data_IF_661087252446
#
_entry.id   IF_661087252446
#
_cell.length_a   1.000
_cell.length_b   1.000
_cell.length_c   1.000
_cell.angle_alpha   90.00
_cell.angle_beta   90.00
_cell.angle_gamma   90.00
#
_symmetry.space_group_name_H-M   'P 1'
#
loop_
_entity.id
_entity.type
_entity.pdbx_description
1 polymer ?
#
# COMPACT_ATOMS: atom_id res chain seq x y z
N UNK A 1 40.46 49.07 -16.66
CA UNK A 1 40.58 48.18 -16.09
C UNK A 1 39.11 47.53 -16.46
N UNK A 2 38.84 46.91 -17.41
CA UNK A 2 37.31 46.90 -17.64
C UNK A 2 36.35 45.55 -17.77
N UNK A 3 35.36 45.45 -16.45
CA UNK A 3 35.08 44.55 -16.21
C UNK A 3 33.93 43.75 -17.37
N UNK A 4 34.06 42.07 -17.27
CA UNK A 4 33.09 41.85 -17.94
C UNK A 4 32.18 41.39 -17.63
N UNK A 5 31.47 41.74 -19.34
CA UNK A 5 29.51 41.94 -19.31
C UNK A 5 29.03 40.09 -19.08
N UNK A 6 27.85 40.16 -18.29
CA UNK A 6 27.37 38.88 -18.25
C UNK A 6 26.65 38.19 -19.51
N UNK A 7 26.47 37.02 -19.91
CA UNK A 7 26.08 37.14 -21.07
C UNK A 7 24.51 36.74 -20.73
N UNK A 8 23.67 37.19 -21.76
CA UNK A 8 22.68 37.82 -21.89
C UNK A 8 21.63 36.31 -22.02
N UNK A 9 20.07 36.64 -21.81
CA UNK A 9 19.44 35.28 -21.74
C UNK A 9 19.09 34.89 -23.04
N UNK A 10 19.97 33.17 -23.26
CA UNK A 10 20.05 32.39 -24.49
C UNK A 10 18.30 32.50 -24.91
N UNK A 11 18.45 32.54 -26.15
CA UNK A 11 17.35 32.01 -27.05
C UNK A 11 16.76 30.60 -26.81
N UNK A 12 15.43 30.66 -26.48
CA UNK A 12 14.73 29.62 -26.46
C UNK A 12 14.38 28.95 -27.73
N UNK A 13 15.36 27.71 -27.92
CA UNK A 13 15.27 26.93 -28.91
C UNK A 13 14.31 26.29 -29.59
N UNK A 14 14.50 26.09 -30.41
CA UNK A 14 12.87 25.84 -31.92
C UNK A 14 11.73 25.09 -31.00
N UNK A 15 10.83 25.59 -30.74
CA UNK A 15 9.55 25.34 -30.12
C UNK A 15 8.97 24.19 -30.89
N UNK A 16 8.72 22.54 -30.63
CA UNK A 16 8.62 21.70 -32.20
C UNK A 16 7.35 22.21 -31.98
N UNK A 17 6.48 22.26 -33.48
CA UNK A 17 5.47 22.69 -33.91
C UNK A 17 4.09 21.79 -32.99
N UNK A 18 2.99 22.03 -32.49
CA UNK A 18 2.25 20.87 -31.55
C UNK A 18 1.32 20.40 -32.34
N UNK A 19 1.65 18.77 -32.18
CA UNK A 19 1.60 18.10 -32.78
C UNK A 19 -0.41 17.66 -32.48
N UNK A 20 -0.91 17.75 -34.40
CA UNK A 20 -1.90 17.65 -34.39
C UNK A 20 -3.14 16.63 -33.94
N UNK A 21 -4.33 17.30 -33.47
CA UNK A 21 -4.75 16.37 -32.60
C UNK A 21 -4.86 14.73 -33.23
N UNK A 22 -5.21 14.68 -34.66
CA UNK A 22 -4.94 13.94 -35.72
C UNK A 22 -4.15 12.60 -35.30
N UNK A 23 -2.77 13.26 -35.28
CA UNK A 23 -1.43 12.41 -35.35
C UNK A 23 -0.94 11.88 -33.81
N UNK A 24 -2.24 11.92 -32.96
CA UNK A 24 -1.64 11.43 -31.39
C UNK A 24 -2.58 10.41 -31.37
N UNK A 25 -1.77 9.23 -31.32
CA UNK A 25 -2.66 7.65 -31.00
C UNK A 25 -2.97 7.50 -29.92
N UNK A 26 -2.25 8.13 -28.83
CA UNK A 26 -2.67 7.89 -27.49
C UNK A 26 -3.12 9.14 -26.28
N UNK A 27 -4.16 9.74 -25.98
CA UNK A 27 -4.74 10.74 -25.52
C UNK A 27 -3.95 11.42 -24.70
N UNK A 28 -3.65 12.93 -24.32
CA UNK A 28 -3.07 13.02 -23.62
C UNK A 28 -3.00 13.11 -21.83
N UNK A 29 -4.53 12.72 -21.29
CA UNK A 29 -4.57 12.07 -20.66
C UNK A 29 -4.06 10.43 -20.21
N UNK A 30 -4.20 10.00 -21.32
CA UNK A 30 -3.71 8.29 -20.60
C UNK A 30 -1.74 8.52 -21.09
N UNK A 31 -1.53 9.19 -21.44
CA UNK A 31 -0.16 9.62 -21.83
C UNK A 31 0.73 9.78 -20.36
N UNK A 32 0.13 10.76 -19.90
CA UNK A 32 0.60 11.07 -18.32
C UNK A 32 0.69 10.00 -17.54
N UNK A 33 0.00 8.90 -17.32
CA UNK A 33 -0.46 7.90 -16.48
C UNK A 33 1.29 7.16 -16.50
N UNK A 34 1.43 7.86 -15.55
CA UNK A 34 2.98 6.29 -15.03
C UNK A 34 2.51 5.05 -14.98
N UNK A 35 3.72 4.38 -15.32
CA UNK A 35 3.78 2.60 -15.02
C UNK A 35 3.57 2.24 -13.66
N UNK A 36 2.92 1.17 -13.30
CA UNK A 36 2.91 0.73 -11.95
C UNK A 36 4.40 0.40 -11.54
N UNK A 37 4.94 0.92 -10.73
CA UNK A 37 6.69 0.70 -10.00
C UNK A 37 6.36 -0.32 -9.32
N UNK A 38 5.25 -1.32 -8.67
CA UNK A 38 4.94 -1.85 -7.93
C UNK A 38 4.92 -3.10 -8.92
N UNK A 39 4.19 -3.33 -9.78
CA UNK A 39 4.18 -4.30 -10.88
C UNK A 39 5.52 -4.24 -11.55
N UNK A 40 6.13 -3.21 -12.40
CA UNK A 40 7.22 -3.47 -12.65
C UNK A 40 8.40 -3.98 -11.80
N UNK A 41 8.42 -3.50 -10.43
CA UNK A 41 9.38 -4.35 -9.59
C UNK A 41 9.11 -5.96 -9.88
N UNK A 42 7.73 -6.27 -9.94
CA UNK A 42 7.36 -8.25 -9.42
C UNK A 42 7.46 -8.46 -10.88
N UNK A 43 7.26 -7.67 -11.90
CA UNK A 43 7.58 -7.89 -13.41
C UNK A 43 9.16 -8.25 -13.30
N UNK A 44 10.08 -7.89 -12.98
CA UNK A 44 11.58 -7.85 -13.51
C UNK A 44 11.87 -8.84 -12.30
N UNK A 45 11.51 -9.14 -11.27
CA UNK A 45 11.84 -10.21 -10.11
C UNK A 45 11.10 -11.83 -10.68
N UNK A 46 10.18 -11.56 -11.49
CA UNK A 46 9.86 -12.91 -11.91
C UNK A 46 10.62 -13.24 -13.02
N UNK A 47 10.66 -12.72 -13.86
CA UNK A 47 11.54 -12.86 -15.35
C UNK A 47 12.75 -12.81 -14.58
N UNK A 48 14.08 -12.28 -13.40
CA UNK A 48 15.55 -13.12 -13.09
C UNK A 48 14.86 -14.41 -12.22
N UNK A 49 13.75 -14.69 -11.83
CA UNK A 49 13.49 -16.13 -11.32
C UNK A 49 13.56 -17.02 -12.40
N UNK A 50 12.76 -16.50 -13.84
CA UNK A 50 12.66 -17.69 -14.97
C UNK A 50 14.07 -17.92 -15.35
N UNK A 51 15.03 -16.93 -15.04
CA UNK A 51 16.54 -17.07 -15.52
C UNK A 51 17.43 -17.91 -14.29
N UNK A 52 16.72 -18.26 -13.45
CA UNK A 52 17.51 -19.10 -12.86
C UNK A 52 17.75 -18.64 -11.80
N UNK A 53 17.82 -17.56 -11.69
CA UNK A 53 18.00 -16.55 -10.60
C UNK A 53 17.49 -16.47 -9.15
N UNK A 54 17.99 -16.86 -8.08
CA UNK A 54 17.14 -17.10 -6.61
C UNK A 54 16.34 -15.65 -5.94
N UNK A 55 15.97 -14.48 -7.27
CA UNK A 55 15.30 -13.34 -6.74
C UNK A 55 14.35 -13.80 -5.22
N UNK A 56 14.47 -13.03 -4.53
CA UNK A 56 13.42 -12.59 -3.61
C UNK A 56 12.94 -10.97 -3.74
N UNK A 57 11.39 -11.49 -3.91
CA UNK A 57 10.75 -10.16 -4.18
C UNK A 57 9.75 -9.74 -3.62
N UNK A 58 10.03 -8.56 -3.07
CA UNK A 58 9.00 -7.46 -1.88
C UNK A 58 7.78 -7.07 -2.84
N UNK A 59 7.86 -6.69 -4.35
CA UNK A 59 6.91 -5.72 -5.07
C UNK A 59 5.41 -6.21 -4.71
N UNK A 60 4.86 -7.18 -4.63
CA UNK A 60 3.14 -7.62 -4.81
C UNK A 60 2.56 -7.46 -3.37
N UNK A 61 1.98 -6.18 -2.93
CA UNK A 61 1.31 -6.36 -2.00
C UNK A 61 -0.02 -7.10 -2.00
N UNK A 62 0.01 -8.71 -1.48
CA UNK A 62 -1.33 -9.21 -1.44
C UNK A 62 -1.05 -10.70 -0.55
N UNK A 63 -1.98 -10.61 0.38
CA UNK A 63 -1.80 -12.23 1.35
C UNK A 63 -1.15 -13.36 0.52
N UNK A 64 -0.49 -13.68 1.62
CA UNK A 64 0.13 -15.16 0.83
C UNK A 64 -0.94 -16.45 1.15
N UNK A 65 -1.73 -16.18 1.99
CA UNK A 65 -2.75 -17.41 2.13
C UNK A 65 -3.81 -17.53 1.20
N UNK A 66 -4.02 -18.62 0.91
CA UNK A 66 -5.42 -18.89 0.41
C UNK A 66 -6.59 -18.22 0.78
N UNK A 67 -7.61 -17.79 -0.35
CA UNK A 67 -9.00 -18.08 0.40
C UNK A 67 -9.48 -19.10 0.98
N UNK A 68 -10.59 -18.47 2.09
CA UNK A 68 -10.89 -19.43 2.87
C UNK A 68 -11.71 -20.86 1.98
N UNK A 69 -11.57 -21.77 2.36
CA UNK A 69 -12.80 -23.04 1.89
C UNK A 69 -14.40 -22.51 1.65
N UNK A 70 -14.60 -21.59 2.44
CA UNK A 70 -15.89 -21.99 2.73
C UNK A 70 -16.42 -20.52 2.16
N UNK A 71 -15.77 -19.65 1.53
CA UNK A 71 -15.62 -18.73 0.67
C UNK A 71 -15.36 -19.42 -1.11
N UNK A 72 -14.89 -19.99 -1.25
CA UNK A 72 -14.32 -20.58 -2.41
C UNK A 72 -15.14 -21.82 -2.71
N UNK A 73 -16.49 -22.52 -1.86
CA UNK A 73 -17.40 -23.30 -1.66
C UNK A 73 -18.86 -22.39 -2.28
N UNK A 74 -18.51 -21.47 -1.79
CA UNK A 74 -19.92 -20.59 -2.24
C UNK A 74 -19.45 -20.01 -3.64
N UNK A 75 -18.82 -19.64 -4.25
CA UNK A 75 -18.49 -19.01 -5.49
C UNK A 75 -18.51 -20.56 -6.77
N UNK A 76 -18.40 -22.11 -6.39
CA UNK A 76 -18.75 -23.13 -6.80
C UNK A 76 -20.03 -23.29 -7.03
N UNK A 77 -21.13 -22.92 -5.90
CA UNK A 77 -22.52 -23.60 -5.58
C UNK A 77 -22.77 -22.13 -6.50
N UNK A 78 -22.40 -20.98 -6.45
CA UNK A 78 -22.84 -20.18 -7.97
C UNK A 78 -22.50 -20.20 -8.96
N UNK A 79 -21.40 -20.62 -9.31
CA UNK A 79 -20.89 -21.32 -10.36
C UNK A 79 -21.81 -22.03 -11.17
N UNK A 80 -22.56 -22.93 -10.40
CA UNK A 80 -23.55 -23.77 -11.23
C UNK A 80 -25.02 -23.62 -11.05
N UNK A 81 -25.22 -22.32 -10.43
CA UNK A 81 -26.22 -21.65 -10.66
C UNK A 81 -26.55 -20.78 -11.83
N UNK A 82 -27.51 -21.47 -13.00
CA UNK A 82 -28.57 -20.26 -14.16
C UNK A 82 -28.22 -18.81 -13.88
N UNK A 83 -28.70 -18.42 -12.66
CA UNK A 83 -29.19 -16.86 -12.45
C UNK A 83 -27.65 -16.63 -12.18
N UNK A 84 -26.56 -16.98 -11.81
CA UNK A 84 -25.75 -16.15 -11.96
C UNK A 84 -24.54 -15.68 -13.41
N UNK A 85 -25.39 -16.40 -14.22
CA UNK A 85 -24.99 -16.47 -15.63
C UNK A 85 -25.19 -15.42 -16.43
N UNK A 86 -26.28 -14.03 -15.85
CA UNK A 86 -26.55 -13.54 -16.65
C UNK A 86 -25.93 -12.15 -15.97
N UNK A 87 -26.12 -10.84 -16.42
CA UNK A 87 -26.63 -9.80 -16.13
C UNK A 87 -27.35 -9.51 -14.91
N UNK A 88 -26.59 -8.75 -14.03
CA UNK A 88 -27.38 -8.29 -12.78
C UNK A 88 -26.93 -6.77 -12.46
N UNK A 89 -28.09 -6.39 -11.45
CA UNK A 89 -27.70 -4.90 -11.50
C UNK A 89 -26.02 -4.00 -11.38
N UNK A 90 -26.02 -3.12 -12.29
CA UNK A 90 -24.97 -2.56 -12.09
C UNK A 90 -23.75 -1.98 -10.96
N UNK A 91 -25.14 -1.59 -10.03
CA UNK A 91 -24.55 -1.44 -8.29
C UNK A 91 -23.96 -2.25 -7.89
N UNK A 92 -24.21 -3.60 -8.32
CA UNK A 92 -24.52 -4.69 -7.33
C UNK A 92 -25.35 -5.84 -7.27
N UNK A 93 -25.12 -6.86 -6.90
CA UNK A 93 -26.31 -7.70 -6.23
C UNK A 93 -27.13 -7.10 -4.79
N UNK A 94 -28.23 -7.21 -4.55
CA UNK A 94 -29.04 -6.74 -3.31
C UNK A 94 -28.68 -7.30 -2.13
N UNK A 95 -28.27 -8.69 -1.95
CA UNK A 95 -27.97 -9.22 -1.21
C UNK A 95 -26.40 -9.44 -0.68
N UNK A 96 -25.66 -8.57 -1.69
CA UNK A 96 -24.10 -8.25 -1.40
C UNK A 96 -24.31 -6.77 -0.55
N UNK A 97 -25.22 -6.01 -0.75
CA UNK A 97 -25.06 -4.17 -0.67
C UNK A 97 -25.92 -4.85 0.81
N UNK A 98 -26.58 -5.68 1.25
CA UNK A 98 -27.31 -6.02 2.76
C UNK A 98 -26.06 -6.26 3.38
N UNK A 99 -25.36 -7.26 2.77
CA UNK A 99 -24.12 -7.88 3.34
C UNK A 99 -22.84 -6.68 3.98
N UNK A 100 -22.82 -5.56 3.07
CA UNK A 100 -21.75 -5.01 3.45
C UNK A 100 -22.26 -4.18 4.28
N UNK A 101 -23.48 -3.52 4.18
CA UNK A 101 -24.27 -2.31 5.63
C UNK A 101 -23.91 -3.15 6.39
N UNK A 102 -24.64 -4.36 6.59
CA UNK A 102 -24.55 -5.49 7.93
C UNK A 102 -22.67 -5.25 8.88
N UNK A 103 -22.38 -5.54 7.77
CA UNK A 103 -20.51 -5.31 8.36
C UNK A 103 -20.18 -4.39 8.85
N UNK A 104 -20.54 -3.28 7.94
CA UNK A 104 -19.99 -1.91 8.30
C UNK A 104 -20.32 -1.25 9.32
N UNK A 105 -21.46 -1.65 9.65
CA UNK A 105 -22.36 -1.71 11.48
C UNK A 105 -21.71 -2.53 12.56
N UNK A 106 -21.60 -3.46 12.07
CA UNK A 106 -21.20 -4.82 13.14
C UNK A 106 -19.20 -4.31 13.59
N UNK A 107 -18.77 -3.87 12.19
CA UNK A 107 -16.94 -3.76 12.46
C UNK A 107 -16.43 -2.45 12.56
N UNK A 108 -17.33 -1.23 11.78
CA UNK A 108 -16.77 0.28 11.99
C UNK A 108 -18.27 0.89 13.16
N UNK A 109 -19.05 0.49 13.52
CA UNK A 109 -20.57 1.42 13.50
C UNK A 109 -21.24 1.86 12.90
N UNK A 110 -21.04 2.52 11.67
CA UNK A 110 -21.23 3.33 10.67
C UNK A 110 -22.67 2.36 9.98
N UNK A 111 -23.53 3.46 9.93
CA UNK A 111 -25.25 3.30 9.51
C UNK A 111 -25.00 3.57 8.20
N UNK A 112 -25.69 2.82 7.46
CA UNK A 112 -26.18 2.82 5.78
C UNK A 112 -26.84 2.07 5.83
N UNK A 113 -27.65 2.13 4.16
CA UNK A 113 -28.41 1.41 3.66
C UNK A 113 -28.02 0.65 2.23
N UNK A 114 -28.32 0.37 1.72
CA UNK A 114 -28.43 -0.38 0.30
C UNK A 114 -28.40 0.46 -1.01
N UNK A 115 -28.55 1.56 -0.68
CA UNK A 115 -28.75 2.52 -1.68
C UNK A 115 -27.27 3.44 -1.35
N UNK A 116 -26.97 3.48 -0.32
CA UNK A 116 -25.37 3.83 -0.16
C UNK A 116 -23.99 3.35 -0.13
N UNK A 117 -24.20 1.56 -1.13
CA UNK A 117 -23.39 0.88 -1.74
C UNK A 117 -23.09 0.85 -3.04
N UNK A 118 -22.15 0.90 -3.68
CA UNK A 118 -21.87 0.31 -4.91
C UNK A 118 -21.00 -0.42 -4.94
N UNK A 119 -20.91 -1.50 -5.39
CA UNK A 119 -20.38 -2.85 -5.88
C UNK A 119 -19.05 -2.92 -7.19
N UNK A 120 -17.93 -2.72 -6.96
CA UNK A 120 -16.99 -2.27 -8.03
C UNK A 120 -16.22 -3.68 -8.00
N UNK A 121 -15.07 -4.07 -9.04
CA UNK A 121 -14.40 -4.55 -9.32
C UNK A 121 -12.77 -4.54 -8.59
N UNK A 122 -13.02 -4.46 -7.17
CA UNK A 122 -12.04 -4.28 -6.21
C UNK A 122 -12.06 -3.03 -6.11
N UNK A 123 -11.08 -2.48 -4.82
CA UNK A 123 -11.27 -1.29 -4.36
C UNK A 123 -10.28 -0.49 -4.97
N UNK A 124 -9.12 -0.87 -6.19
CA UNK A 124 -9.02 0.01 -7.04
C UNK A 124 -9.90 0.67 -8.19
N UNK A 125 -11.13 0.35 -8.33
CA UNK A 125 -12.16 0.96 -9.40
C UNK A 125 -12.88 1.50 -8.33
N UNK A 126 -13.19 1.04 -7.35
CA UNK A 126 -13.97 1.93 -5.88
C UNK A 126 -13.46 3.21 -5.97
N UNK A 127 -11.81 3.30 -5.33
CA UNK A 127 -11.22 5.01 -5.46
C UNK A 127 -10.88 5.22 -6.90
N UNK A 128 -10.94 4.88 -8.53
CA UNK A 128 -11.33 5.92 -9.27
C UNK A 128 -12.73 5.91 -9.59
N UNK A 129 -13.61 5.32 -9.35
CA UNK A 129 -15.12 6.13 -9.78
C UNK A 129 -15.53 6.66 -8.63
N UNK A 130 -15.06 6.93 -7.24
CA UNK A 130 -15.02 7.73 -6.21
C UNK A 130 -15.15 9.21 -7.06
N UNK A 131 -13.44 9.02 -7.32
CA UNK A 131 -12.86 10.07 -7.90
C UNK A 131 -13.19 10.88 -9.01
N UNK A 132 -13.54 10.04 -10.05
CA UNK A 132 -14.25 10.80 -11.43
C UNK A 132 -15.65 10.84 -11.22
N UNK A 133 -16.16 10.03 -9.41
CA UNK A 133 -17.36 10.97 -9.81
C UNK A 133 -17.50 12.38 -9.19
N UNK A 134 -16.19 12.71 -8.37
CA UNK A 134 -16.58 13.87 -7.24
C UNK A 134 -15.49 15.27 -7.71
N UNK A 135 -14.75 14.91 -8.72
CA UNK A 135 -13.55 15.51 -9.41
C UNK A 135 -13.97 16.31 -10.81
N UNK A 136 -13.75 17.75 -10.86
CA UNK A 136 -14.22 18.37 -11.86
C UNK A 136 -12.20 18.43 -12.75
N UNK A 137 -12.11 18.98 -13.75
CA UNK A 137 -11.16 19.59 -14.20
C UNK A 137 -10.08 20.55 -13.12
N UNK A 138 -8.79 20.04 -12.74
CA UNK A 138 -7.73 21.00 -11.50
C UNK A 138 -8.37 21.05 -10.03
N UNK A 139 -9.41 20.27 -9.93
CA UNK A 139 -10.13 20.27 -8.67
C UNK A 139 -8.53 19.54 -7.64
N UNK A 140 -8.40 19.65 -6.73
CA UNK A 140 -6.98 19.52 -5.72
C UNK A 140 -7.41 18.28 -5.18
N UNK A 141 -6.85 17.03 -4.81
CA UNK A 141 -6.52 16.26 -3.47
C UNK A 141 -5.44 16.25 -3.01
N UNK A 142 -5.66 16.80 -1.61
CA UNK A 142 -4.70 16.35 -0.68
C UNK A 142 -4.51 15.02 -0.96
N UNK A 143 -3.06 14.64 -0.39
CA UNK A 143 -3.04 12.87 -0.64
C UNK A 143 -1.78 13.20 0.53
N UNK A 144 -1.73 12.42 1.66
CA UNK A 144 -0.82 12.06 2.75
C UNK A 144 0.08 11.33 1.99
N UNK A 145 1.28 11.44 1.85
CA UNK A 145 2.20 10.71 1.32
C UNK A 145 3.44 10.43 2.66
N UNK A 146 3.81 8.87 2.53
CA UNK A 146 3.58 7.61 1.85
C UNK A 146 2.26 7.32 1.50
N UNK A 147 1.82 7.03 0.23
CA UNK A 147 0.80 6.99 -0.01
C UNK A 147 1.11 5.94 -1.09
N UNK A 148 0.08 4.74 -1.60
CA UNK A 148 -0.51 4.08 -2.69
C UNK A 148 -0.18 4.59 -3.62
N UNK A 149 0.77 3.81 -4.48
CA UNK A 149 1.42 4.40 -5.88
C UNK A 149 0.19 4.41 -6.85
N UNK A 150 -0.97 3.72 -6.67
CA UNK A 150 -2.13 3.99 -7.55
C UNK A 150 -3.28 5.67 -7.19
N UNK A 151 -2.99 6.02 -5.99
CA UNK A 151 -3.78 7.04 -5.73
C UNK A 151 -3.57 8.68 -6.77
N UNK A 152 -2.12 8.59 -6.77
CA UNK A 152 -1.71 9.89 -7.89
C UNK A 152 -2.63 9.76 -9.35
N UNK A 153 -2.50 8.53 -10.12
CA UNK A 153 -2.63 7.86 -11.30
C UNK A 153 -4.40 8.23 -11.00
N UNK A 154 -5.09 7.61 -10.26
CA UNK A 154 -6.44 7.56 -10.18
C UNK A 154 -6.95 9.30 -9.90
N UNK A 155 -6.31 10.20 -9.28
CA UNK A 155 -6.44 11.37 -9.47
C UNK A 155 -6.53 12.07 -10.57
N UNK A 156 -5.49 12.03 -11.53
CA UNK A 156 -4.84 12.55 -12.61
C UNK A 156 -5.75 12.02 -13.52
N UNK A 157 -6.20 10.92 -13.66
CA UNK A 157 -7.24 9.79 -14.94
C UNK A 157 -8.40 10.50 -14.27
N UNK A 158 -9.38 10.88 -12.85
CA UNK A 158 -10.25 11.50 -12.66
C UNK A 158 -10.59 13.03 -13.22
N UNK A 159 -8.90 13.62 -13.55
CA UNK A 159 -9.03 14.95 -13.95
C UNK A 159 -8.97 16.30 -13.14
N UNK A 160 -8.31 15.15 -11.99
CA UNK A 160 -7.76 15.92 -10.79
C UNK A 160 -6.00 16.70 -10.49
N UNK A 161 -5.56 17.07 -9.68
CA UNK A 161 -4.53 17.46 -9.11
C UNK A 161 -4.03 16.74 -8.05
N UNK A 162 -3.14 15.72 -7.84
CA UNK A 162 -2.79 14.94 -6.73
C UNK A 162 -2.19 16.14 -5.75
N UNK A 163 -2.13 16.71 -4.47
CA UNK A 163 -1.51 17.75 -3.92
C UNK A 163 -0.50 16.54 -2.54
N UNK A 164 0.49 16.00 -2.68
CA UNK A 164 1.37 15.65 -1.42
C UNK A 164 1.54 16.13 -0.21
N UNK A 165 0.95 15.49 0.57
CA UNK A 165 1.41 16.19 1.98
C UNK A 165 2.43 15.09 2.94
N UNK A 166 3.63 15.44 2.83
CA UNK A 166 4.89 14.36 3.26
C UNK A 166 4.72 14.47 4.79
N UNK A 167 4.82 13.09 4.86
CA UNK A 167 5.44 13.06 6.82
C UNK A 167 6.23 11.97 6.81
N UNK A 168 7.20 12.18 7.36
CA UNK A 168 8.69 11.06 7.93
C UNK A 168 8.52 10.08 8.59
N UNK A 169 9.69 9.12 8.71
CA UNK A 169 9.90 8.36 10.25
C UNK A 169 10.12 8.59 11.34
N UNK A 170 10.20 10.40 11.29
CA UNK A 170 9.90 10.50 12.92
C UNK A 170 8.31 11.16 13.47
N UNK A 171 7.56 11.39 12.45
CA UNK A 171 6.15 11.46 12.67
C UNK A 171 5.56 9.98 12.65
N UNK A 172 6.40 9.19 12.58
CA UNK A 172 5.90 7.92 12.09
C UNK A 172 4.65 7.51 10.58
N UNK A 173 5.24 8.67 9.89
CA UNK A 173 4.49 8.63 8.65
C UNK A 173 2.84 9.04 8.78
N UNK A 174 2.76 9.53 9.80
CA UNK A 174 1.36 10.46 10.06
C UNK A 174 1.10 11.99 9.96
N UNK A 175 0.35 12.23 8.58
CA UNK A 175 0.57 13.62 8.62
C UNK A 175 -0.01 14.35 9.71
N UNK A 176 -0.17 15.93 10.05
CA UNK A 176 -1.03 16.26 11.10
C UNK A 176 -1.90 17.35 10.31
N UNK A 177 -2.59 18.20 11.31
CA UNK A 177 -3.90 19.13 10.70
C UNK A 177 -2.93 20.24 10.27
N UNK A 178 -1.63 20.68 10.78
CA UNK A 178 -1.42 21.74 10.53
C UNK A 178 0.03 21.21 8.87
N UNK A 179 -0.12 20.51 8.64
CA UNK A 179 0.79 19.87 7.59
C UNK A 179 -0.80 19.99 6.58
N UNK A 180 -1.78 19.41 6.46
CA UNK A 180 -2.37 19.74 5.61
C UNK A 180 -3.46 20.81 5.42
N UNK A 181 -3.18 21.96 6.42
CA UNK A 181 -3.51 23.39 6.50
C UNK A 181 -2.71 23.80 5.41
N UNK A 182 -1.29 23.92 5.71
CA UNK A 182 -0.68 24.80 4.81
C UNK A 182 -0.47 24.35 3.45
N UNK A 183 -0.90 23.00 3.06
CA UNK A 183 -1.33 22.56 1.59
C UNK A 183 -2.80 22.66 0.97
N UNK A 184 -3.25 22.80 1.71
CA UNK A 184 -4.61 23.36 1.31
C UNK A 184 -4.35 24.71 0.46
N UNK A 185 -5.68 24.70 -0.87
CA UNK A 185 -5.63 25.87 -1.51
C UNK A 185 -7.23 26.05 -1.75
N UNK A 186 -7.64 27.49 -1.91
CA UNK A 186 -9.09 27.71 -2.63
C UNK A 186 -9.70 26.38 -3.53
N UNK A 187 -8.86 25.68 -4.24
CA UNK A 187 -9.10 24.23 -5.11
C UNK A 187 -9.12 22.84 -4.76
N UNK A 188 -8.75 22.75 -3.30
CA UNK A 188 -8.69 21.67 -2.35
C UNK A 188 -10.28 21.02 -2.44
N UNK A 189 -10.42 20.29 -2.57
CA UNK A 189 -12.23 20.07 -2.73
C UNK A 189 -12.26 18.62 -1.59
N UNK A 190 -10.81 17.46 -2.15
CA UNK A 190 -10.89 16.30 -1.58
C UNK A 190 -9.81 15.93 -0.68
N UNK A 191 -9.63 15.43 0.74
CA UNK A 191 -8.68 14.69 1.60
C UNK A 191 -8.57 12.98 1.06
N UNK A 192 -7.55 12.91 0.42
CA UNK A 192 -7.73 11.00 0.48
C UNK A 192 -7.13 10.73 1.51
N UNK A 193 -7.59 9.92 2.60
CA UNK A 193 -7.31 9.16 3.62
C UNK A 193 -7.29 8.02 3.71
N UNK A 194 -5.89 7.21 3.99
CA UNK A 194 -5.75 5.78 4.28
C UNK A 194 -5.37 5.08 5.60
N UNK A 195 -6.27 4.77 6.26
CA UNK A 195 -5.65 3.89 7.76
C UNK A 195 -6.42 2.65 7.82
N UNK A 196 -5.65 1.54 8.36
CA UNK A 196 -3.58 1.17 8.14
C UNK A 196 -3.46 1.71 6.66
N UNK A 197 -2.31 2.38 6.72
CA UNK A 197 -1.78 2.69 5.31
C UNK A 197 -0.99 1.83 4.79
N UNK A 198 -1.08 1.77 3.00
CA UNK A 198 0.00 1.30 2.22
C UNK A 198 0.92 2.39 1.61
N UNK A 199 1.99 2.45 2.16
CA UNK A 199 3.18 1.36 2.26
C UNK A 199 3.52 1.27 3.54
N UNK A 200 2.98 2.06 4.37
CA UNK A 200 3.86 2.43 5.92
C UNK A 200 3.33 1.41 6.93
N UNK A 201 2.13 0.98 6.73
CA UNK A 201 1.65 0.39 7.79
C UNK A 201 1.14 0.59 9.22
N UNK A 202 1.42 2.15 9.18
CA UNK A 202 1.07 3.36 10.05
C UNK A 202 -0.69 3.65 10.18
N UNK A 203 -0.77 3.39 11.42
CA UNK A 203 -2.46 3.49 11.77
C UNK A 203 -2.50 4.65 12.15
N UNK A 204 -3.66 5.70 12.10
CA UNK A 204 -3.62 6.69 12.99
C UNK A 204 -4.89 6.86 13.74
N UNK A 205 -4.14 7.28 15.23
CA UNK A 205 -4.77 7.07 16.62
C UNK A 205 -6.03 7.95 16.61
N UNK A 206 -6.93 6.95 17.22
CA UNK A 206 -8.57 7.56 17.21
C UNK A 206 -9.21 9.31 17.52
N UNK A 207 -8.04 9.58 17.85
CA UNK A 207 -7.99 11.38 18.99
C UNK A 207 -7.56 11.96 17.37
N UNK A 208 -6.62 11.59 16.60
CA UNK A 208 -5.51 12.30 15.28
C UNK A 208 -7.25 12.05 14.13
N UNK A 209 -7.52 10.71 13.75
CA UNK A 209 -8.58 10.88 13.10
C UNK A 209 -9.40 11.85 13.07
N UNK A 210 -10.24 11.78 14.21
CA UNK A 210 -10.90 13.02 14.75
C UNK A 210 -10.55 14.45 14.72
N UNK A 211 -9.21 14.54 14.65
CA UNK A 211 -8.80 16.18 14.93
C UNK A 211 -8.81 16.38 13.11
N UNK A 212 -8.31 15.60 12.64
CA UNK A 212 -8.53 15.74 10.60
C UNK A 212 -9.52 15.45 10.61
N UNK A 213 -10.87 14.52 10.58
CA UNK A 213 -11.84 14.40 10.26
C UNK A 213 -12.67 16.10 10.57
N UNK A 214 -12.71 16.20 11.79
CA UNK A 214 -13.31 17.49 12.59
C UNK A 214 -12.73 19.24 11.09
N UNK A 215 -11.47 18.32 10.98
CA UNK A 215 -10.82 19.69 10.29
C UNK A 215 -11.32 19.52 9.03
N UNK A 216 -11.37 18.97 8.19
CA UNK A 216 -11.62 18.47 6.78
C UNK A 216 -13.54 18.93 6.67
N UNK A 217 -14.00 18.53 7.89
CA UNK A 217 -15.91 19.12 8.05
C UNK A 217 -15.54 20.72 7.90
N UNK A 218 -14.93 21.32 8.69
CA UNK A 218 -14.55 23.09 8.86
C UNK A 218 -14.05 23.83 8.07
N UNK A 219 -13.03 23.44 7.01
CA UNK A 219 -12.63 23.36 5.39
C UNK A 219 -13.55 23.41 4.58
N UNK A 220 -14.58 22.34 4.73
CA UNK A 220 -15.78 22.30 3.53
C UNK A 220 -15.12 20.98 2.70
N UNK A 221 -14.54 20.00 3.31
CA UNK A 221 -13.76 19.15 1.77
C UNK A 221 -14.84 17.93 2.55
N UNK A 222 -14.49 17.24 0.64
CA UNK A 222 -14.78 16.06 1.02
C UNK A 222 -13.65 14.79 1.45
N UNK A 223 -13.96 13.99 2.14
CA UNK A 223 -13.32 12.70 2.80
C UNK A 223 -13.24 12.07 1.99
N UNK A 224 -12.43 10.94 1.04
CA UNK A 224 -12.14 9.51 0.75
C UNK A 224 -11.32 8.92 1.48
N UNK A 225 -11.84 7.89 2.53
CA UNK A 225 -11.37 7.61 3.43
C UNK A 225 -11.19 5.34 2.60
N UNK A 226 -10.15 5.12 2.27
CA UNK A 226 -9.71 4.08 2.05
C UNK A 226 -8.95 2.90 3.66
N UNK A 227 -10.50 2.18 3.73
CA UNK A 227 -10.13 0.77 5.05
C UNK A 227 -10.27 0.01 4.71
N UNK A 228 -9.39 -0.53 3.52
CA UNK A 228 -9.37 -1.93 2.77
C UNK A 228 -8.60 -3.10 4.00
N UNK A 229 -7.75 -2.30 4.99
CA UNK A 229 -7.05 -2.76 5.92
C UNK A 229 -7.82 -2.80 7.71
N UNK A 230 -8.96 -2.41 7.41
CA UNK A 230 -9.17 -2.29 9.12
C UNK A 230 -9.03 -3.78 9.84
N UNK A 231 -9.29 -4.70 9.59
CA UNK A 231 -8.75 -5.75 10.71
C UNK A 231 -7.52 -6.33 10.30
N UNK A 232 -6.60 -5.64 9.56
CA UNK A 232 -5.45 -6.17 9.75
C UNK A 232 -4.84 -4.77 10.74
N UNK A 233 -4.84 -4.73 11.74
CA UNK A 233 -4.31 -4.25 12.99
C UNK A 233 -3.41 -5.06 13.72
N UNK A 234 -2.72 -4.96 14.54
CA UNK A 234 -1.69 -5.37 15.63
C UNK A 234 -1.71 -4.44 17.06
N UNK A 235 -1.17 -5.45 18.24
CA UNK A 235 -0.39 -4.83 19.37
C UNK A 235 -2.00 -4.27 20.19
N UNK A 236 -3.13 -4.78 19.61
CA UNK A 236 -4.23 -4.37 20.29
C UNK A 236 -4.73 -2.53 19.81
N UNK A 237 -4.26 -2.44 18.71
CA UNK A 237 -4.48 -0.66 18.14
C UNK A 237 -5.53 -1.34 16.85
N UNK A 238 -6.77 0.04 17.01
CA UNK A 238 -7.65 -0.35 16.48
C UNK A 238 -7.86 0.76 15.15
N UNK A 239 -7.93 0.16 14.06
CA UNK A 239 -7.86 1.37 13.04
C UNK A 239 -9.93 2.33 13.33
N UNK A 240 -10.05 3.12 13.36
CA UNK A 240 -11.71 3.75 13.59
C UNK A 240 -12.02 4.13 11.85
N UNK A 241 -12.95 3.70 11.64
CA UNK A 241 -13.61 4.71 10.22
C UNK A 241 -13.88 6.16 11.15
N UNK A 242 -13.70 7.02 9.85
CA UNK A 242 -13.31 8.45 10.49
C UNK A 242 -15.43 8.93 10.53
N UNK A 243 -16.10 8.73 9.25
CA UNK A 243 -17.35 8.93 9.94
C UNK A 243 -18.37 8.21 11.05
N UNK A 244 -17.56 7.21 11.87
CA UNK A 244 -17.72 6.66 13.14
C UNK A 244 -17.16 7.75 14.04
N UNK A 245 -16.04 8.24 13.81
CA UNK A 245 -15.13 9.10 15.02
C UNK A 245 -16.03 10.55 14.68
N UNK A 246 -16.21 11.07 13.66
CA UNK A 246 -17.13 12.67 13.44
C UNK A 246 -18.22 12.17 12.30
N UNK A 247 -19.66 11.68 12.93
CA UNK A 247 -20.02 11.66 12.27
C UNK A 247 -20.94 12.47 11.32
N UNK A 248 -20.68 13.51 11.56
CA UNK A 248 -21.48 14.55 10.84
C UNK A 248 -20.82 14.92 9.48
N UNK A 249 -19.27 13.98 9.46
CA UNK A 249 -18.79 13.90 8.24
C UNK A 249 -19.28 13.17 7.41
N UNK A 250 -20.52 12.22 7.95
CA UNK A 250 -20.54 11.15 6.86
C UNK A 250 -21.41 11.61 5.77
N UNK A 251 -21.99 12.76 5.50
CA UNK A 251 -22.75 13.73 4.50
C UNK A 251 -21.73 13.89 3.58
N UNK A 252 -20.24 14.02 3.99
CA UNK A 252 -19.39 14.29 2.90
C UNK A 252 -17.95 13.10 3.12
N UNK A 253 -18.55 12.09 3.29
CA UNK A 253 -17.75 10.84 3.30
C UNK A 253 -18.28 9.75 2.27
N UNK A 254 -16.42 9.36 1.51
CA UNK A 254 -17.08 8.20 0.88
C UNK A 254 -16.05 7.05 1.27
N UNK A 255 -16.42 6.20 2.35
CA UNK A 255 -15.58 4.91 2.50
C UNK A 255 -15.08 3.77 1.44
N UNK A 256 -14.08 4.13 0.88
CA UNK A 256 -13.76 2.57 -0.03
C UNK A 256 -13.15 1.09 0.90
N UNK A 257 -13.76 0.17 0.70
CA UNK A 257 -13.20 -0.98 1.13
C UNK A 257 -13.43 -2.14 0.54
N UNK A 258 -13.59 -3.61 0.91
CA UNK A 258 -13.00 -4.46 -0.09
C UNK A 258 -12.72 -6.27 0.60
N UNK A 259 -13.29 -7.48 0.14
CA UNK A 259 -12.65 -8.16 0.33
C UNK A 259 -11.31 -8.65 0.30
N UNK A 260 -10.89 -8.04 -0.60
CA UNK A 260 -9.40 -8.27 -1.29
C UNK A 260 -8.06 -8.86 -0.07
N UNK A 261 -7.90 -7.82 1.11
CA UNK A 261 -7.02 -7.94 1.81
C UNK A 261 -7.34 -8.79 3.16
N UNK A 262 -8.60 -8.59 4.03
CA UNK A 262 -9.19 -9.24 5.16
C UNK A 262 -9.03 -10.71 4.88
N UNK A 263 -9.72 -10.86 3.47
CA UNK A 263 -10.09 -12.39 2.91
C UNK A 263 -9.44 -13.12 2.49
N UNK A 264 -8.25 -12.54 2.14
CA UNK A 264 -7.37 -13.10 1.32
C UNK A 264 -7.59 -13.32 -0.35
N UNK A 265 -8.64 -12.50 -1.02
CA UNK A 265 -9.29 -12.37 -1.92
C UNK A 265 -9.05 -11.22 -2.73
N UNK A 266 -7.44 -11.44 -3.34
CA UNK A 266 -6.78 -10.14 -3.61
C UNK A 266 -7.32 -10.36 -5.67
N UNK A 267 -7.34 -11.63 -5.96
CA UNK A 267 -7.77 -12.35 -7.42
C UNK A 267 -9.11 -12.25 -7.77
N UNK A 268 -10.23 -12.01 -6.57
CA UNK A 268 -11.68 -12.63 -6.71
C UNK A 268 -12.36 -10.80 -7.86
N UNK A 269 -11.73 -9.64 -6.83
CA UNK A 269 -11.55 -8.36 -7.71
C UNK A 269 -12.93 -8.23 -7.10
N UNK A 270 -13.45 -8.02 -5.85
CA UNK A 270 -14.86 -7.03 -5.13
C UNK A 270 -14.16 -6.17 -3.67
N UNK A 271 -15.08 -5.49 -3.92
CA UNK A 271 -14.53 -3.98 -3.40
C UNK A 271 -15.97 -2.78 -3.44
N UNK A 272 -16.10 -2.17 -3.10
CA UNK A 272 -17.23 -0.81 -2.77
C UNK A 272 -16.59 0.30 -2.21
N UNK A 273 -17.66 1.02 -2.84
CA UNK A 273 -18.17 2.77 -2.06
C UNK A 273 -19.27 2.35 -1.55
N UNK A 274 -18.68 2.95 -0.59
CA UNK A 274 -20.05 3.38 0.78
C UNK A 274 -20.04 4.91 0.93
N UNK A 275 -21.09 5.67 1.04
CA UNK A 275 -21.16 7.02 1.13
C UNK A 275 -22.89 7.72 0.49
N UNK A 276 -22.65 9.08 0.62
CA UNK A 276 -23.84 9.18 0.07
C UNK A 276 -24.53 8.96 -0.93
N UNK A 277 -25.99 8.97 -0.76
CA UNK A 277 -26.95 7.96 -2.08
C UNK A 277 -26.82 8.99 -3.81
N UNK A 278 -26.85 9.84 -2.96
CA UNK A 278 -26.63 10.81 -4.79
C UNK A 278 -25.10 10.64 -5.38
N UNK A 279 -24.21 10.61 -4.72
CA UNK A 279 -22.75 10.17 -4.62
C UNK A 279 -22.84 8.67 -5.81
N UNK A 280 -23.12 7.88 -5.15
CA UNK A 280 -23.05 6.61 -5.02
C UNK A 280 -23.80 6.34 -6.52
N UNK A 281 -25.23 6.91 -6.80
CA UNK A 281 -26.26 6.96 -7.98
C UNK A 281 -25.31 7.64 -8.51
N UNK A 282 -24.58 8.49 -8.71
CA UNK A 282 -23.87 9.17 -9.91
C UNK A 282 -22.77 8.51 -10.15
N UNK A 283 -22.18 7.54 -9.37
CA UNK A 283 -20.82 6.36 -9.74
C UNK A 283 -21.36 4.82 -10.18
N UNK A 284 -22.63 4.83 -9.81
CA UNK A 284 -23.70 3.74 -10.36
C UNK A 284 -23.69 3.87 -12.34
N UNK A 285 -24.14 5.07 -12.06
CA UNK A 285 -24.38 5.65 -13.57
C UNK A 285 -22.91 5.45 -14.59
N UNK A 286 -21.62 6.25 -13.94
CA UNK A 286 -20.66 6.20 -15.06
C UNK A 286 -20.32 4.35 -14.72
N UNK A 287 -20.58 3.23 -13.45
CA UNK A 287 -19.92 1.92 -13.55
C UNK A 287 -20.51 1.31 -14.92
N UNK A 288 -21.78 1.37 -14.86
CA UNK A 288 -23.05 1.11 -16.12
C UNK A 288 -22.80 1.16 -17.30
N UNK A 289 -22.06 2.16 -17.88
CA UNK A 289 -21.36 2.88 -18.63
C UNK A 289 -19.71 1.75 -19.07
N UNK A 290 -18.74 2.10 -17.95
CA UNK A 290 -17.54 1.41 -17.69
C UNK A 290 -17.48 0.11 -17.90
N UNK A 291 -17.75 -0.86 -17.14
CA UNK A 291 -17.45 -2.41 -16.82
C UNK A 291 -19.00 -2.94 -16.24
N UNK A 292 -19.93 -2.08 -16.47
CA UNK A 292 -21.62 -2.98 -15.87
C UNK A 292 -21.24 -3.61 -14.61
N UNK A 293 -21.85 -4.89 -13.76
CA UNK A 293 -21.77 -5.09 -12.41
C UNK A 293 -20.65 -6.58 -12.66
N UNK A 294 -20.20 -5.89 -11.35
CA UNK A 294 -19.41 -7.27 -10.71
C UNK A 294 -19.37 -8.54 -11.16
N UNK A 295 -18.32 -9.62 -11.74
CA UNK A 295 -18.89 -10.85 -11.54
C UNK A 295 -19.43 -11.79 -10.67
N UNK A 296 -20.97 -12.27 -10.98
CA UNK A 296 -21.81 -12.43 -9.77
C UNK A 296 -21.44 -13.62 -9.22
N UNK A 297 -20.73 -14.42 -9.82
CA UNK A 297 -19.21 -15.58 -8.80
C UNK A 297 -18.79 -14.83 -7.39
N UNK A 298 -17.93 -13.85 -8.23
CA UNK A 298 -17.16 -13.06 -7.24
C UNK A 298 -17.96 -12.43 -5.84
N UNK A 299 -19.42 -12.30 -5.94
CA UNK A 299 -20.30 -11.43 -5.49
C UNK A 299 -20.28 -12.65 -4.45
N UNK A 300 -21.13 -13.47 -4.79
CA UNK A 300 -21.20 -14.73 -4.15
C UNK A 300 -20.78 -15.15 -3.48
N UNK A 301 -19.55 -15.17 -3.81
CA UNK A 301 -18.25 -15.56 -2.56
C UNK A 301 -17.96 -14.15 -1.48
N UNK A 302 -18.05 -13.18 -2.27
CA UNK A 302 -18.04 -11.97 -1.11
C UNK A 302 -19.35 -12.13 -0.08
N UNK A 303 -20.21 -12.27 -0.34
CA UNK A 303 -21.67 -12.70 0.19
C UNK A 303 -21.13 -13.58 1.40
N UNK A 304 -20.57 -14.55 1.61
CA UNK A 304 -19.76 -15.48 2.39
C UNK A 304 -18.81 -14.97 3.01
N UNK A 305 -17.86 -14.60 2.64
CA UNK A 305 -16.73 -13.63 3.14
C UNK A 305 -17.52 -12.93 4.43
N UNK A 306 -18.32 -11.84 3.80
CA UNK A 306 -18.58 -10.65 4.96
C UNK A 306 -19.99 -11.31 5.69
N UNK A 307 -20.40 -12.46 5.90
CA UNK A 307 -21.63 -12.85 6.51
C UNK A 307 -20.47 -13.76 7.45
N UNK A 308 -19.59 -15.03 6.84
CA UNK A 308 -18.90 -15.95 7.90
C UNK A 308 -18.36 -15.26 9.13
N UNK A 309 -17.51 -15.71 9.57
CA UNK A 309 -17.30 -15.60 11.08
C UNK A 309 -15.58 -15.08 10.41
N UNK A 310 -14.91 -14.69 11.48
CA UNK A 310 -13.45 -14.04 11.35
C UNK A 310 -12.14 -14.78 11.93
N UNK A 311 -12.47 -15.77 12.02
CA UNK A 311 -11.57 -17.31 12.61
C UNK A 311 -10.40 -17.53 11.45
N UNK A 312 -10.42 -17.63 10.12
CA UNK A 312 -9.40 -17.40 8.88
C UNK A 312 -8.55 -16.40 9.11
N UNK A 313 -9.70 -15.15 9.16
CA UNK A 313 -8.55 -13.45 9.20
C UNK A 313 -7.89 -13.49 10.57
N UNK A 314 -8.58 -14.20 11.50
CA UNK A 314 -7.46 -14.23 12.66
C UNK A 314 -6.29 -15.13 12.85
N UNK A 315 -6.30 -16.06 11.90
CA UNK A 315 -5.19 -17.03 11.80
C UNK A 315 -3.94 -16.12 10.99
N UNK A 316 -4.47 -15.29 9.57
CA UNK A 316 -3.81 -14.76 9.13
C UNK A 316 -3.20 -13.58 9.61
N UNK A 317 -3.97 -13.25 10.03
CA UNK A 317 -3.29 -11.93 11.16
C UNK A 317 -2.38 -12.16 11.77
N UNK A 318 -3.05 -12.82 12.89
CA UNK A 318 -1.62 -13.62 13.86
C UNK A 318 -0.38 -14.32 13.00
N UNK A 319 -0.44 -14.13 12.07
CA UNK A 319 0.94 -14.48 11.60
C UNK A 319 1.82 -13.59 10.67
N UNK A 320 0.92 -12.71 9.88
CA UNK A 320 1.19 -11.26 9.47
C UNK A 320 1.90 -10.62 10.96
N UNK A 321 1.42 -10.52 11.81
CA UNK A 321 1.73 -10.18 13.35
C UNK A 321 3.12 -10.50 13.47
N UNK A 322 3.46 -12.11 13.40
CA UNK A 322 4.82 -12.54 13.49
C UNK A 322 5.84 -12.27 12.91
N UNK A 323 5.87 -12.25 11.38
CA UNK A 323 6.61 -11.63 10.10
C UNK A 323 6.86 -10.35 10.39
N UNK A 324 5.72 -9.64 10.77
CA UNK A 324 6.51 -7.68 10.85
C UNK A 324 7.10 -7.65 12.21
N UNK A 325 7.04 -8.29 13.42
CA UNK A 325 8.08 -8.28 14.48
C UNK A 325 9.47 -8.95 14.15
N UNK A 326 9.12 -10.02 13.27
CA UNK A 326 10.59 -10.91 12.79
C UNK A 326 11.31 -9.43 11.76
N UNK A 327 10.55 -8.92 11.07
CA UNK A 327 11.50 -8.03 10.07
C UNK A 327 11.75 -6.85 10.32
N UNK A 328 10.64 -6.36 11.89
CA UNK A 328 11.48 -5.00 11.92
C UNK A 328 12.47 -5.13 12.90
N UNK A 329 12.41 -6.45 13.96
CA UNK A 329 14.06 -6.38 14.39
C UNK A 329 15.18 -6.74 13.50
N UNK A 330 14.97 -7.43 12.56
CA UNK A 330 16.17 -7.83 11.54
C UNK A 330 16.35 -6.08 11.09
N UNK A 331 15.41 -5.76 10.33
CA UNK A 331 15.67 -4.08 9.62
C UNK A 331 16.39 -3.26 10.71
N UNK A 332 16.03 -3.16 11.91
CA UNK A 332 16.91 -1.96 12.95
C UNK A 332 18.44 -2.70 13.52
N UNK A 333 18.76 -3.96 12.52
CA UNK A 333 20.19 -4.67 13.49
C UNK A 333 20.87 -3.80 12.38
N UNK A 334 20.29 -3.29 11.43
CA UNK A 334 21.36 -2.94 9.92
C UNK A 334 21.83 -1.15 10.50
N UNK A 335 22.60 -1.05 10.34
CA UNK A 335 23.26 0.37 10.84
C UNK A 335 22.92 1.51 9.50
N UNK A 336 22.28 2.56 10.10
CA UNK A 336 21.83 3.38 9.14
C UNK A 336 20.23 3.19 8.53
N UNK A 337 19.48 2.36 8.88
CA UNK A 337 17.97 1.86 8.94
C UNK A 337 17.03 2.72 9.88
N UNK A 338 16.12 3.20 9.49
CA UNK A 338 15.05 3.64 10.42
C UNK A 338 13.94 3.04 10.05
N UNK A 339 13.45 2.27 10.68
CA UNK A 339 12.16 1.28 10.74
C UNK A 339 10.88 1.69 11.66
N UNK A 340 10.33 2.90 11.26
CA UNK A 340 8.65 2.65 12.73
C UNK A 340 8.11 1.30 12.17
N UNK A 341 7.72 0.72 13.90
CA UNK A 341 7.28 -0.35 13.67
C UNK A 341 6.02 0.19 13.20
N UNK A 342 5.03 -0.69 12.26
CA UNK A 342 4.07 -0.88 11.69
C UNK A 342 3.02 -1.13 12.44
N UNK A 343 1.74 -0.75 12.74
CA UNK A 343 0.97 -0.93 13.26
C UNK A 343 -0.35 -1.58 13.01
N UNK A 344 -0.11 -1.57 11.88
CA UNK A 344 -1.18 -2.15 10.64
C UNK A 344 -0.85 -2.20 8.88
N UNK A 345 -1.76 -3.40 8.75
CA UNK A 345 -1.85 -4.11 6.65
C UNK A 345 -0.70 -5.21 7.19
N UNK A 346 0.16 -5.18 5.78
CA UNK A 346 0.72 -6.35 6.23
C UNK A 346 2.78 -5.82 5.19
N UNK A 347 2.83 -4.35 5.77
CA UNK A 347 4.37 -3.97 4.64
C UNK A 347 5.08 -3.37 6.02
N UNK A 348 6.35 -3.29 6.05
CA UNK A 348 7.54 -2.26 6.05
C UNK A 348 7.83 -1.16 5.44
N UNK A 349 8.16 0.28 6.28
CA UNK A 349 8.74 1.04 5.81
C UNK A 349 9.56 1.88 6.03
N UNK A 350 10.78 1.06 5.37
CA UNK A 350 12.23 1.60 6.59
C UNK A 350 12.90 2.60 5.75
N UNK A 351 12.94 3.85 6.23
CA UNK A 351 14.10 4.88 6.18
C UNK A 351 15.56 4.54 5.82
N UNK A 352 15.70 4.53 4.64
CA UNK A 352 17.06 4.53 4.13
C UNK A 352 17.99 5.57 3.97
N UNK A 353 17.77 7.23 3.84
CA UNK A 353 18.39 8.50 4.44
C UNK A 353 20.10 8.20 4.59
N UNK A 354 20.25 7.73 5.56
CA UNK A 354 21.34 7.42 6.14
C UNK A 354 22.52 6.45 5.40
N UNK A 355 21.99 5.97 4.30
CA UNK A 355 22.90 5.19 3.17
C UNK A 355 23.30 5.65 1.90
N UNK A 356 22.48 6.63 1.57
CA UNK A 356 22.39 7.42 0.80
C UNK A 356 23.70 8.40 0.59
N UNK A 357 24.68 8.24 -0.15
CA UNK A 357 25.70 9.34 -0.77
C UNK A 357 26.74 8.13 0.06
N UNK A 358 26.42 6.54 0.61
CA UNK A 358 27.26 5.92 1.09
C UNK A 358 28.24 4.97 -0.27
N UNK A 359 29.55 4.37 -0.11
CA UNK A 359 29.71 2.85 -0.79
C UNK A 359 28.99 2.25 -0.23
N UNK A 360 28.58 1.21 -1.15
CA UNK A 360 27.52 0.25 -1.09
C UNK A 360 27.91 -0.65 -2.15
N UNK A 361 28.95 -2.11 -1.90
CA UNK A 361 29.51 -3.15 -2.96
C UNK A 361 30.00 -2.28 -4.57
N UNK A 362 30.59 -1.08 -3.83
CA UNK A 362 31.55 -0.57 -4.87
C UNK A 362 30.53 0.69 -5.71
N UNK A 363 29.35 0.98 -5.22
CA UNK A 363 28.43 2.07 -5.56
C UNK A 363 28.23 2.47 -4.79
N UNK A 364 27.81 3.94 -5.50
CA UNK A 364 27.51 5.18 -4.05
C UNK A 364 26.18 5.42 -4.71
N UNK A 365 25.07 5.04 -4.46
CA UNK A 365 23.35 5.07 -4.48
C UNK A 365 23.15 6.88 -4.36
N UNK A 366 22.87 7.63 -5.08
CA UNK A 366 21.79 9.13 -4.06
C UNK A 366 20.60 9.16 -4.30
N UNK A 367 19.47 8.13 -4.56
CA UNK A 367 18.38 7.86 -4.25
C UNK A 367 17.71 6.33 -4.26
N UNK A 368 16.88 6.51 -3.94
CA UNK A 368 16.77 5.02 -3.32
C UNK A 368 16.14 4.48 -4.52
N UNK A 369 16.04 4.47 -5.75
CA UNK A 369 15.73 4.32 -7.00
C UNK A 369 17.37 3.47 -7.13
N UNK A 370 17.95 4.04 -7.27
CA UNK A 370 19.80 3.59 -7.39
C UNK A 370 20.16 2.29 -6.29
N UNK A 371 19.53 2.66 -4.80
CA UNK A 371 20.22 1.37 -4.14
C UNK A 371 18.82 0.76 -4.23
N UNK A 372 17.85 0.31 -4.53
CA UNK A 372 16.84 -1.03 -5.15
C UNK A 372 17.46 -1.25 -6.12
N UNK A 373 18.35 -0.93 -7.05
CA UNK A 373 19.30 -1.54 -8.14
C UNK A 373 20.16 -2.10 -7.35
N UNK A 374 21.24 -1.62 -6.83
CA UNK A 374 21.42 -2.02 -6.11
C UNK A 374 22.23 -3.19 -5.39
N UNK A 375 20.74 -3.02 -4.36
CA UNK A 375 20.08 -4.38 -3.81
C UNK A 375 19.69 -5.55 -4.40
N UNK A 376 19.20 -5.55 -5.69
CA UNK A 376 18.45 -6.52 -6.99
C UNK A 376 19.92 -6.95 -6.85
N UNK A 377 21.10 -6.57 -7.84
CA UNK A 377 21.73 -7.08 -7.77
C UNK A 377 22.63 -7.75 -6.89
N UNK A 378 23.17 -7.40 -6.27
CA UNK A 378 24.15 -7.35 -5.35
C UNK A 378 23.57 -8.76 -4.34
N UNK A 379 22.07 -8.78 -3.67
CA UNK A 379 21.69 -9.43 -2.95
C UNK A 379 20.43 -10.03 -3.24
N UNK A 380 20.12 -9.97 -4.71
CA UNK A 380 19.01 -10.70 -5.40
C UNK A 380 17.81 -10.56 -4.65
N UNK A 381 17.27 -9.04 -4.11
CA UNK A 381 16.16 -9.29 -3.58
C UNK A 381 15.79 -7.51 -4.08
N UNK A 382 14.35 -7.90 -4.42
CA UNK A 382 13.95 -6.79 -5.05
C UNK A 382 12.91 -5.97 -4.05
N UNK A 383 12.80 -4.46 -3.80
CA UNK A 383 12.16 -4.26 -3.10
C UNK A 383 11.42 -2.82 -4.36
N UNK A 384 10.74 -1.90 -3.64
CA UNK A 384 9.72 -0.70 -4.43
C UNK A 384 10.51 0.60 -3.73
N UNK A 385 10.99 1.18 -4.61
CA UNK A 385 12.16 2.50 -4.16
C UNK A 385 10.79 3.45 -3.65
N UNK A 386 10.86 4.30 -3.11
CA UNK A 386 10.21 5.02 -1.95
C UNK A 386 9.64 6.40 -2.69
N UNK A 387 10.59 6.98 -4.04
CA UNK A 387 10.03 7.70 -4.69
C UNK A 387 8.32 7.34 -5.42
N UNK A 388 8.22 5.87 -5.95
CA UNK A 388 7.16 5.42 -6.23
C UNK A 388 5.97 6.03 -5.32
N UNK A 389 6.31 6.14 -3.87
CA UNK A 389 5.30 6.17 -2.61
C UNK A 389 4.45 8.03 -2.74
N UNK A 390 5.86 8.79 -2.95
CA UNK A 390 6.19 9.78 -2.98
C UNK A 390 7.03 10.99 -1.63
N UNK A 391 7.92 9.67 -1.48
CA UNK A 391 8.53 9.88 -0.02
C UNK A 391 10.45 9.37 -0.36
N UNK A 392 11.16 9.96 -1.18
CA UNK A 392 12.36 9.55 -1.62
C UNK A 392 12.95 9.25 -0.71
N UNK A 393 14.14 7.87 -0.44
CA UNK A 393 14.90 7.96 0.38
C UNK A 393 14.00 6.75 1.71
N UNK A 394 13.48 6.15 0.99
CA UNK A 394 12.79 5.36 1.59
C UNK A 394 12.55 4.03 0.75
N UNK A 395 12.39 2.62 1.37
CA UNK A 395 11.72 1.51 0.29
C UNK A 395 10.60 0.72 1.25
N UNK A 396 9.55 0.29 0.31
CA UNK A 396 8.51 -0.49 0.48
C UNK A 396 8.75 -2.14 0.58
N UNK A 397 8.49 -2.76 1.49
CA UNK A 397 8.75 -4.17 1.71
C UNK A 397 7.45 -4.74 2.55
N UNK A 398 6.40 -5.64 1.36
CA UNK A 398 5.56 -6.50 2.15
C UNK A 398 6.20 -7.21 3.10
N UNK A 399 5.18 -7.55 4.20
CA UNK A 399 6.27 -8.60 5.30
C UNK A 399 5.38 -10.43 4.81
N UNK A 400 4.73 -10.21 3.26
CA UNK A 400 3.68 -11.55 3.20
C UNK A 400 4.73 -12.93 3.35
N UNK A 401 5.99 -12.77 3.22
CA UNK A 401 6.73 -13.80 2.74
C UNK A 401 6.93 -14.52 4.59
N UNK A 402 6.96 -16.53 4.64
CA UNK A 402 7.03 -16.83 5.31
C UNK A 402 8.85 -16.69 5.72
N UNK A 403 9.02 -16.71 7.63
CA UNK A 403 10.33 -16.20 8.26
C UNK A 403 11.40 -16.67 7.54
N UNK A 404 11.53 -17.89 6.59
CA UNK A 404 12.16 -18.48 6.14
C UNK A 404 13.49 -17.73 4.97
N UNK A 405 12.01 -17.31 4.49
CA UNK A 405 12.65 -15.90 3.15
C UNK A 405 12.80 -14.84 3.73
N UNK A 406 12.54 -14.76 4.78
CA UNK A 406 12.62 -13.21 5.18
C UNK A 406 14.68 -12.85 5.82
N UNK A 407 14.32 -14.32 6.36
CA UNK A 407 16.00 -14.72 6.67
C UNK A 407 16.95 -14.70 5.83
N UNK A 408 16.36 -15.21 4.97
CA UNK A 408 17.42 -15.00 4.05
C UNK A 408 17.66 -13.64 2.96
N UNK A 409 16.57 -12.33 2.91
CA UNK A 409 16.69 -11.08 2.57
C UNK A 409 17.57 -10.38 2.81
N UNK A 410 17.10 -10.73 4.59
CA UNK A 410 18.17 -10.07 5.61
C UNK A 410 19.19 -10.25 5.43
N UNK A 411 19.68 -11.10 5.63
CA UNK A 411 21.12 -11.73 5.87
C UNK A 411 22.00 -11.51 4.31
N UNK A 412 21.33 -11.41 3.10
CA UNK A 412 21.84 -11.19 1.78
C UNK A 412 21.85 -9.64 2.19
N UNK A 413 20.81 -8.74 2.30
CA UNK A 413 21.08 -7.27 2.63
C UNK A 413 22.13 -7.17 3.69
N UNK A 414 22.09 -7.88 4.93
CA UNK A 414 23.15 -7.83 5.51
C UNK A 414 24.97 -7.37 5.12
N UNK A 415 25.01 -8.39 4.77
CA UNK A 415 26.32 -8.83 3.50
C UNK A 415 26.46 -7.31 3.13
N UNK A 416 25.78 -7.11 2.00
CA UNK A 416 25.61 -5.68 1.21
C UNK A 416 26.15 -4.68 2.11
N UNK A 417 25.58 -4.26 2.97
CA UNK A 417 26.09 -3.35 4.13
C UNK A 417 26.15 -3.25 5.55
N UNK A 418 27.36 -4.53 5.32
CA UNK A 418 28.56 -4.54 5.91
C UNK A 418 29.45 -2.68 6.05
N UNK A 419 29.72 -1.97 6.08
CA UNK A 419 30.71 -1.13 6.16
C UNK A 419 32.17 -1.89 6.16
N UNK A 420 33.04 -1.56 5.19
CA UNK A 420 34.30 -2.18 5.34
C UNK A 420 34.79 -1.16 7.21
N UNK A 421 35.32 -2.37 7.90
CA UNK A 421 35.60 -1.84 9.14
C UNK A 421 36.72 -0.30 9.00
N UNK A 422 36.18 0.94 9.72
CA UNK A 422 37.04 1.49 9.51
C UNK A 422 38.53 1.03 9.80
N UNK A 423 39.58 1.67 9.22
CA UNK A 423 41.07 0.90 9.32
C UNK A 423 41.75 1.83 10.65
N UNK A 424 40.85 2.55 10.95
CA UNK A 424 41.79 3.78 12.54
C UNK A 424 41.14 3.38 13.60
N UNK A 425 40.12 1.84 14.04
CA UNK A 425 40.12 1.65 15.31
C UNK A 425 41.09 1.20 16.49
N UNK A 426 41.46 1.70 17.71
CA UNK A 426 42.44 1.37 18.27
C UNK A 426 42.41 -0.36 18.51
N UNK A 427 44.01 -1.14 17.89
CA UNK A 427 43.65 -2.27 18.16
C UNK A 427 43.62 -2.46 19.68
N UNK A 428 42.93 -3.92 19.51
CA UNK A 428 42.86 -4.82 20.50
C UNK A 428 43.70 -5.15 21.58
N UNK A 429 44.88 -4.77 22.29
CA UNK A 429 45.77 -5.30 23.22
C UNK A 429 45.91 -6.82 23.00
N UNK A 430 47.14 -7.51 22.87
CA UNK A 430 47.34 -9.10 23.41
C UNK A 430 46.98 -9.38 25.07
N UNK A 431 46.42 -9.92 25.88
CA UNK A 431 46.32 -10.85 26.90
C UNK A 431 45.72 -11.92 27.02
N UNK A 432 47.16 -12.48 27.22
CA UNK A 432 46.80 -13.95 27.73
C UNK A 432 46.19 -15.17 27.70
N UNK A 433 46.69 -15.73 26.70
CA UNK A 433 47.19 -17.35 27.22
C UNK A 433 46.55 -18.64 28.25
N UNK A 434 46.04 -19.62 27.73
CA UNK A 434 46.79 -21.23 28.65
C UNK A 434 45.18 -21.25 29.27
N UNK A 435 44.69 -22.87 29.28
CA UNK A 435 45.21 -23.82 28.79
C UNK A 435 43.87 -24.76 29.58
N UNK A 436 43.49 -26.09 28.81
CA UNK A 436 43.25 -26.78 29.46
C UNK A 436 42.43 -27.85 28.70
N UNK A 437 43.14 -28.86 28.08
CA UNK A 437 42.94 -30.21 28.20
C UNK A 437 41.36 -30.83 28.11
N UNK A 438 41.51 -31.97 26.82
CA UNK A 438 40.61 -33.08 26.74
C UNK A 438 40.79 -34.17 27.46
N UNK A 439 40.35 -35.20 28.09
CA UNK A 439 39.54 -36.72 26.97
C UNK A 439 38.62 -37.04 27.02
N UNK A 440 37.85 -37.65 26.07
CA UNK A 440 37.80 -38.92 25.79
C UNK A 440 36.52 -39.59 26.34
N UNK A 441 36.17 -39.61 25.13
CA UNK A 441 35.15 -41.03 24.86
C UNK A 441 34.15 -41.70 25.49
N UNK A 442 33.09 -42.12 24.81
CA UNK A 442 32.28 -43.50 25.24
C UNK A 442 30.75 -43.55 24.34
N UNK A 443 31.09 -44.13 23.16
CA UNK A 443 29.62 -45.34 22.38
C UNK A 443 28.50 -45.17 22.48
N UNK A 444 28.16 -45.61 21.57
CA UNK A 444 26.22 -45.35 21.22
C UNK A 444 26.09 -47.13 21.66
N UNK A 445 24.83 -47.73 21.17
CA UNK A 445 23.78 -47.23 20.36
C UNK A 445 22.57 -47.56 20.63
N UNK A 446 21.39 -47.10 20.33
CA UNK A 446 20.28 -48.09 19.79
C UNK A 446 19.39 -47.42 19.49
N UNK A 447 19.25 -47.71 18.24
CA UNK A 447 17.86 -47.82 17.72
C UNK A 447 15.71 -47.62 18.54
N UNK A 448 15.00 -47.23 18.20
CA UNK A 448 13.60 -47.66 17.46
C UNK A 448 12.90 -46.72 17.29
N UNK A 449 12.45 -46.46 15.74
CA UNK A 449 10.79 -46.93 15.44
C UNK A 449 9.89 -46.53 16.40
N UNK A 450 8.98 -45.37 16.07
CA UNK A 450 7.78 -45.45 15.87
C UNK A 450 7.58 -44.04 15.20
#
# INVERSE_FOLDING_TARGET
MTAPTAPGPGTPGPQQPPVSPADRRVSRRIASIAESATLAVDAKAKALKAAGKPVIGFGAGEPDFPTPDYIVEAAVQAARNPTYHRYTPAGGLPALKEAIVAKTLRDSGVQATPADVLVTNGGKQAVYEALATMLDPGDEVLLPAPYWTTYPEAIRLAGGVPVPVVADEQSGYLVSVRQLEAARTPRTKVLLFCSPSNPTGAVYPPEQVEEIGRWALEAGLWVLTDEIYEHLTYGGVTAPSMPAVVPELQSRCVIVNGVAKTYAMTGWRVGWILGPSDVVKAATNLQSHATSNVANVSQAAAIAALTGDLAAVDTMRAAFDRRRQTIVSMLREIPGIACPEPQGAFYVYPSVKALLGREIAGRTPTSSVELAEVILEEAEVAVVPGEAFGTPATCGCPTRWATTTWSRGSAACSGCWAAPADPQGPSPTEGALRAGRRPARGSGPSRRRW
#
